data_IF_262332636148
#
_entry.id   IF_262332636148
#
_cell.length_a   1.000
_cell.length_b   1.000
_cell.length_c   1.000
_cell.angle_alpha   90.00
_cell.angle_beta   90.00
_cell.angle_gamma   90.00
#
_symmetry.space_group_name_H-M   'P 1'
#
loop_
_entity.id
_entity.type
_entity.pdbx_description
1 polymer ?
#
# COMPACT_ATOMS: atom_id res chain seq x y z
N UNK A 1 20.54 7.35 -1.81
CA UNK A 1 20.13 6.01 -1.25
C UNK A 1 19.08 5.87 -2.83
N UNK A 2 18.67 4.62 -3.50
CA UNK A 2 17.92 4.37 -4.02
C UNK A 2 16.63 4.20 -3.83
N UNK A 3 15.35 5.26 -4.24
CA UNK A 3 14.43 5.16 -3.89
C UNK A 3 13.56 3.69 -4.13
N UNK A 4 12.83 2.87 -3.07
CA UNK A 4 11.79 1.94 -3.51
C UNK A 4 10.75 2.08 -3.80
N UNK A 5 10.15 1.09 -4.35
CA UNK A 5 8.30 1.20 -5.03
C UNK A 5 8.02 1.59 -3.68
N UNK A 6 8.28 0.77 -2.63
CA UNK A 6 7.46 1.21 -1.10
C UNK A 6 7.55 2.90 -0.77
N UNK A 7 8.32 3.34 -0.92
CA UNK A 7 8.82 4.40 -0.91
C UNK A 7 7.64 5.58 -1.97
N UNK A 8 7.80 4.94 -3.12
CA UNK A 8 7.07 5.92 -4.04
C UNK A 8 5.68 5.27 -3.61
N UNK A 9 4.53 4.47 -3.03
CA UNK A 9 3.50 3.82 -2.62
C UNK A 9 3.12 4.80 -1.71
N UNK A 10 4.39 5.12 -0.46
CA UNK A 10 4.25 5.82 0.53
C UNK A 10 4.06 6.96 0.30
N UNK A 11 4.60 7.71 -0.60
CA UNK A 11 4.75 9.28 -1.18
C UNK A 11 3.05 9.22 -2.09
N UNK A 12 2.59 8.74 -2.70
CA UNK A 12 1.51 8.37 -3.49
C UNK A 12 0.28 8.52 -2.26
N UNK A 13 0.04 7.87 -1.33
CA UNK A 13 -0.65 7.56 -0.74
C UNK A 13 -0.56 9.37 0.16
N UNK A 14 0.63 9.96 1.17
CA UNK A 14 0.59 10.88 1.68
C UNK A 14 0.25 12.65 0.82
N UNK A 15 0.54 12.06 -0.59
CA UNK A 15 -0.24 13.17 -1.71
C UNK A 15 -1.40 12.93 -1.99
N UNK A 16 -2.19 12.18 -2.14
CA UNK A 16 -3.42 12.11 -2.68
C UNK A 16 -4.30 11.64 -1.65
N UNK A 17 -4.60 11.52 0.01
CA UNK A 17 -5.56 10.82 0.51
C UNK A 17 -5.39 11.74 1.69
N UNK A 18 -4.35 12.31 2.04
CA UNK A 18 -4.38 12.93 3.25
C UNK A 18 -3.65 11.68 4.32
N UNK A 19 -3.04 10.70 4.16
CA UNK A 19 -2.42 9.42 5.01
C UNK A 19 -1.39 10.29 5.72
N UNK A 20 -1.34 9.35 6.97
CA UNK A 20 -0.18 10.06 7.84
C UNK A 20 0.46 8.21 7.99
N UNK A 21 1.86 8.38 7.46
CA UNK A 21 2.49 7.24 7.71
C UNK A 21 4.16 7.58 8.53
N UNK A 22 4.40 6.96 9.63
CA UNK A 22 5.18 6.83 9.95
C UNK A 22 6.28 6.20 9.63
N UNK A 23 7.63 6.73 9.63
CA UNK A 23 8.53 5.51 9.00
C UNK A 23 9.05 4.88 10.16
N UNK A 24 10.13 3.36 9.34
CA UNK A 24 9.99 2.26 9.42
C UNK A 24 10.93 2.19 11.25
N UNK A 25 9.85 1.54 11.80
CA UNK A 25 10.36 1.17 13.70
C UNK A 25 11.61 0.57 13.48
N UNK A 26 11.71 -0.01 14.66
CA UNK A 26 13.10 -0.39 15.06
C UNK A 26 13.41 -2.03 14.37
N UNK A 27 11.96 -2.26 13.85
CA UNK A 27 12.27 -3.48 12.75
C UNK A 27 11.75 -3.39 11.98
N UNK A 28 11.77 -2.54 10.99
CA UNK A 28 11.97 -2.10 9.34
C UNK A 28 10.35 -1.86 9.23
N UNK A 29 9.56 -2.08 10.14
CA UNK A 29 7.89 -2.04 9.75
C UNK A 29 7.68 -0.22 9.64
N UNK A 30 6.58 0.25 8.42
CA UNK A 30 6.08 1.50 9.01
C UNK A 30 4.64 1.25 9.25
N UNK A 31 3.47 2.13 9.75
CA UNK A 31 2.88 2.52 10.28
C UNK A 31 1.54 3.63 9.72
N UNK A 32 0.34 2.86 9.46
CA UNK A 32 -0.36 4.26 8.95
C UNK A 32 -1.73 4.37 10.12
N UNK A 33 -1.14 5.66 10.54
CA UNK A 33 -2.15 6.43 11.64
C UNK A 33 -3.58 7.29 11.31
N UNK A 34 -3.67 7.59 9.88
CA UNK A 34 -4.63 7.93 9.23
C UNK A 34 -5.13 7.96 7.51
N UNK A 35 -5.70 7.60 7.30
CA UNK A 35 -6.15 7.88 5.58
C UNK A 35 -7.53 8.53 5.77
N UNK A 36 -7.96 8.88 4.59
CA UNK A 36 -8.85 10.27 4.40
C UNK A 36 -9.70 10.39 5.12
N UNK A 37 -8.90 11.20 6.43
CA UNK A 37 -9.58 11.73 7.45
C UNK A 37 -9.57 11.04 9.02
N UNK A 38 -9.84 9.63 8.32
CA UNK A 38 -9.93 8.58 9.59
C UNK A 38 -8.59 8.41 10.52
N UNK A 39 -8.81 8.37 11.35
CA UNK A 39 -7.57 8.22 12.35
C UNK A 39 -7.37 6.22 12.88
N UNK A 40 -6.36 6.11 12.66
CA UNK A 40 -6.44 4.38 13.51
C UNK A 40 -5.30 4.70 14.79
N UNK A 41 -6.31 4.05 15.99
CA UNK A 41 -5.58 3.79 17.66
C UNK A 41 -5.92 2.37 17.56
N UNK A 42 -5.41 1.01 17.66
CA UNK A 42 -4.06 1.55 17.32
C UNK A 42 -3.49 1.71 15.77
N UNK A 43 -2.22 2.18 15.52
CA UNK A 43 -2.06 2.19 14.25
C UNK A 43 -2.15 0.81 13.45
N UNK A 44 -2.42 0.77 11.86
CA UNK A 44 -2.20 -0.24 10.98
C UNK A 44 -0.79 -0.41 10.73
N UNK A 45 -0.09 -1.54 10.63
CA UNK A 45 1.27 -1.78 10.81
C UNK A 45 1.24 -2.05 9.30
N UNK A 46 1.86 -1.67 8.55
CA UNK A 46 2.51 -2.16 7.39
C UNK A 46 3.52 -3.43 7.33
N UNK A 47 2.62 -4.66 6.73
CA UNK A 47 3.43 -5.98 7.86
C UNK A 47 4.23 -6.65 6.42
N UNK A 48 5.21 -6.13 5.84
CA UNK A 48 5.81 -6.75 4.18
C UNK A 48 6.93 -6.55 4.32
N UNK A 49 7.83 -6.51 3.92
CA UNK A 49 9.37 -6.07 3.20
C UNK A 49 9.40 -5.53 2.45
N UNK A 50 10.13 -4.16 1.62
CA UNK A 50 10.43 -4.02 0.49
C UNK A 50 10.21 -4.96 -0.32
N UNK A 51 11.07 -6.17 -0.45
CA UNK A 51 11.11 -7.13 -1.24
C UNK A 51 9.84 -7.50 -1.41
N UNK A 52 8.89 -7.77 -0.39
CA UNK A 52 8.03 -8.39 -0.72
C UNK A 52 6.97 -7.43 -1.51
N UNK A 53 6.97 -6.19 -1.17
CA UNK A 53 6.39 -5.08 -1.78
C UNK A 53 6.40 -4.80 -3.07
N UNK A 54 7.83 -5.13 -3.47
CA UNK A 54 8.18 -5.24 -4.91
C UNK A 54 7.86 -6.40 -5.72
N UNK A 55 7.83 -7.19 -5.39
CA UNK A 55 7.76 -8.64 -6.01
C UNK A 55 6.02 -8.70 -6.40
N UNK A 56 5.16 -7.94 -5.12
CA UNK A 56 3.95 -7.89 -5.47
C UNK A 56 3.25 -6.91 -6.28
N UNK A 57 4.32 -5.39 -6.84
CA UNK A 57 3.85 -4.23 -7.72
C UNK A 57 3.51 -5.20 -8.76
N UNK A 58 4.52 -5.89 -9.17
CA UNK A 58 4.89 -6.84 -10.44
C UNK A 58 3.84 -8.20 -10.70
N UNK A 59 2.99 -8.14 -10.02
CA UNK A 59 2.24 -9.41 -9.68
C UNK A 59 0.70 -8.27 -9.81
N UNK A 60 0.86 -7.10 -9.64
CA UNK A 60 -0.40 -6.55 -9.41
C UNK A 60 -0.46 -6.00 -10.76
N UNK A 61 1.16 -5.64 -11.32
CA UNK A 61 1.05 -5.11 -12.53
C UNK A 61 0.19 -6.14 -13.76
N UNK A 62 0.61 -7.06 -13.55
CA UNK A 62 0.56 -8.52 -14.55
C UNK A 62 -0.94 -9.15 -14.60
N UNK A 63 -1.53 -9.14 -13.18
CA UNK A 63 -2.69 -9.63 -12.89
C UNK A 63 -4.11 -8.67 -13.33
N UNK A 64 -3.87 -7.22 -13.29
CA UNK A 64 -4.67 -6.09 -13.51
C UNK A 64 -4.11 -4.74 -14.12
N UNK A 65 -3.16 -4.07 -13.49
CA UNK A 65 -2.79 -3.16 -13.41
C UNK A 65 -2.57 -2.44 -15.03
N UNK A 66 -1.54 -3.70 -15.76
CA UNK A 66 -1.22 -2.91 -17.15
C UNK A 66 -2.51 -3.18 -18.31
N UNK A 67 -3.62 -4.03 -17.79
CA UNK A 67 -4.80 -3.79 -18.53
C UNK A 67 -5.19 -2.40 -18.20
N UNK A 68 -5.58 -2.26 -17.40
CA UNK A 68 -5.87 -0.82 -16.89
C UNK A 68 -5.31 0.64 -16.95
N UNK A 69 -3.84 0.49 -17.43
CA UNK A 69 -3.26 1.63 -17.54
C UNK A 69 -2.15 0.78 -18.86
N UNK A 70 -2.60 0.57 -19.81
CA UNK A 70 -1.71 -0.05 -21.43
C UNK A 70 -0.56 0.89 -21.14
N UNK A 71 -0.65 2.31 -20.64
CA UNK A 71 0.27 3.46 -21.85
C UNK A 71 1.13 3.97 -19.98
N UNK A 72 0.98 2.89 -18.90
CA UNK A 72 1.93 3.66 -17.69
C UNK A 72 3.00 2.06 -17.40
N UNK A 73 4.32 2.61 -17.28
CA UNK A 73 5.21 1.75 -16.91
C UNK A 73 4.73 0.64 -15.84
N UNK A 74 4.93 -0.92 -15.88
CA UNK A 74 4.89 -1.73 -15.34
C UNK A 74 4.65 -1.63 -13.79
N UNK A 75 5.62 -1.07 -13.05
CA UNK A 75 5.87 -1.23 -11.83
C UNK A 75 4.70 0.12 -11.08
N UNK A 76 4.64 1.24 -12.05
CA UNK A 76 3.67 2.37 -11.90
C UNK A 76 2.27 1.56 -11.95
N UNK A 77 2.03 0.63 -12.86
CA UNK A 77 0.32 0.52 -13.07
C UNK A 77 0.37 -0.40 -12.21
N UNK A 78 1.42 -1.23 -11.66
CA UNK A 78 1.11 -1.59 -10.33
C UNK A 78 0.84 -1.61 -9.29
N UNK A 79 1.78 0.03 -8.58
CA UNK A 79 1.80 1.12 -7.46
C UNK A 79 -0.09 1.46 -7.29
N UNK A 80 -0.32 1.98 -8.48
CA UNK A 80 -1.28 2.38 -8.78
C UNK A 80 -2.54 1.63 -8.87
N UNK A 81 -2.51 0.74 -9.02
CA UNK A 81 -3.71 -0.91 -8.67
C UNK A 81 -3.26 -1.12 -7.27
N UNK A 82 -2.68 -1.08 -6.34
CA UNK A 82 -1.98 -1.29 -5.42
C UNK A 82 -2.82 0.07 -4.26
N UNK A 83 -3.03 0.85 -4.73
CA UNK A 83 -3.27 1.82 -4.11
C UNK A 83 -4.88 2.07 -4.06
N UNK A 84 -5.92 1.47 -5.17
CA UNK A 84 -6.80 1.02 -5.23
C UNK A 84 -6.96 -0.03 -4.49
N UNK A 85 -6.44 -0.84 -4.32
CA UNK A 85 -6.52 -2.27 -3.27
C UNK A 85 -6.76 -1.40 -1.93
N UNK A 86 -5.66 -0.51 -1.19
CA UNK A 86 -5.53 -0.37 -0.05
C UNK A 86 -7.16 0.39 -0.02
N UNK A 87 -6.86 0.99 -0.50
CA UNK A 87 -8.74 1.88 0.00
C UNK A 87 -9.86 1.02 -0.42
N UNK A 88 -9.99 0.29 -1.53
CA UNK A 88 -11.15 -1.23 -1.17
C UNK A 88 -11.07 -1.91 0.32
N UNK A 89 -10.11 -2.17 0.33
CA UNK A 89 -9.72 -2.60 1.84
C UNK A 89 -10.31 -2.18 2.96
N UNK A 90 -9.88 -0.73 3.00
CA UNK A 90 -10.02 0.60 4.28
C UNK A 90 -11.49 0.77 4.32
N UNK A 91 -12.16 0.65 3.09
CA UNK A 91 -13.66 0.85 3.00
C UNK A 91 -14.36 -0.08 2.99
N UNK A 92 -13.92 -1.22 3.45
CA UNK A 92 -14.46 -2.60 3.70
C UNK A 92 -15.76 -2.31 5.30
N UNK A 93 -16.89 -3.20 5.50
CA UNK A 93 -17.32 -2.60 6.35
C UNK A 93 -16.92 -3.84 7.47
N UNK A 94 -15.82 -4.24 7.59
CA UNK A 94 -15.43 -5.16 8.08
C UNK A 94 -14.12 -4.06 9.57
N UNK A 95 -14.57 -4.38 10.56
CA UNK A 95 -13.36 -3.37 11.46
C UNK A 95 -11.90 -3.78 11.04
N UNK A 96 -11.19 -3.26 10.71
CA UNK A 96 -9.87 -3.25 10.17
C UNK A 96 -9.25 -2.71 11.76
N UNK A 97 -8.43 -4.10 11.93
CA UNK A 97 -8.10 -4.52 13.40
C UNK A 97 -6.59 -3.72 13.95
N UNK A 98 -5.79 -4.19 12.91
CA UNK A 98 -4.14 -4.10 13.40
C UNK A 98 -3.55 -4.26 12.10
N UNK A 99 -3.33 -4.64 10.79
CA UNK A 99 -2.43 -4.48 10.03
C UNK A 99 -2.88 -4.65 8.52
N UNK A 100 -1.60 -3.80 7.60
CA UNK A 100 -1.94 -4.29 6.25
C UNK A 100 -0.65 -4.85 5.75
N UNK A 101 -1.44 -6.09 5.05
CA UNK A 101 -0.44 -7.08 4.61
C UNK A 101 -0.43 -7.62 3.03
N UNK A 102 0.15 -7.84 2.31
CA UNK A 102 -0.21 -8.72 0.57
C UNK A 102 -0.79 -10.18 1.09
N UNK A 103 -1.58 -10.38 0.17
CA UNK A 103 -2.24 -11.54 0.25
C UNK A 103 -2.52 -11.74 -1.86
N UNK A 104 -2.47 -12.39 -2.05
CA UNK A 104 -2.70 -12.90 -3.47
C UNK A 104 -2.13 -11.80 -4.52
N UNK A 105 -1.58 -11.07 -4.17
CA UNK A 105 -0.86 -9.76 -4.71
C UNK A 105 -1.69 -8.54 -4.97
N UNK A 106 -2.60 -8.51 -3.38
CA UNK A 106 -3.22 -7.87 -3.37
C UNK A 106 -3.23 -6.95 -1.86
N UNK A 107 -3.16 -5.91 -1.46
CA UNK A 107 -3.16 -5.27 -0.16
C UNK A 107 -4.37 -5.08 0.37
N UNK A 108 -4.44 -6.18 1.57
CA UNK A 108 -5.51 -6.21 2.72
C UNK A 108 -5.25 -5.65 4.15
N UNK A 109 -6.33 -5.33 5.03
CA UNK A 109 -6.43 -4.17 5.79
C UNK A 109 -7.36 -5.58 6.89
N UNK A 110 -6.97 -5.85 8.05
CA UNK A 110 -7.28 -7.09 9.09
C UNK A 110 -7.09 -6.72 10.44
#
# INVERSE_FOLDING_TARGET
>A
MSTTYLDQFVRAIEAGDRAVVVGPDDSGHRALLGYQGEHYDPPLVLDFSDEQFEAAVYATARSGGSSLWPDVPEPEAGIRLMLVHLEESLMSTKPVSRRIYIAEGQLQAE
#
